data_IF_893404351592
#
_entry.id   IF_893404351592
#
_cell.length_a   1.000
_cell.length_b   1.000
_cell.length_c   1.000
_cell.angle_alpha   90.00
_cell.angle_beta   90.00
_cell.angle_gamma   90.00
#
_symmetry.space_group_name_H-M   'P 1'
#
loop_
_entity.id
_entity.type
_entity.pdbx_description
1 polymer ?
#
# COMPACT_ATOMS: atom_id res chain seq x y z
N UNK A 1 -20.55 17.21 7.42
CA UNK A 1 -19.13 16.29 7.80
C UNK A 1 -18.02 16.82 7.19
N UNK A 2 -16.76 16.24 7.39
CA UNK A 2 -15.75 16.88 6.66
C UNK A 2 -15.53 16.50 5.11
N UNK A 3 -15.53 16.75 3.61
CA UNK A 3 -15.56 16.00 2.81
C UNK A 3 -14.34 15.18 2.87
N UNK A 4 -15.00 13.31 2.89
CA UNK A 4 -13.63 12.88 2.44
C UNK A 4 -13.17 12.92 0.65
N UNK A 5 -12.12 13.78 0.65
CA UNK A 5 -11.75 13.78 -1.15
C UNK A 5 -10.79 12.37 -1.55
N UNK A 6 -10.40 12.40 -2.37
CA UNK A 6 -9.77 11.08 -3.26
C UNK A 6 -9.15 11.43 -4.56
N UNK A 7 -8.97 10.33 -5.25
CA UNK A 7 -8.36 10.73 -6.36
C UNK A 7 -8.76 9.07 -7.06
N UNK A 8 -9.40 9.73 -8.41
CA UNK A 8 -9.76 8.79 -9.46
C UNK A 8 -8.39 8.31 -10.73
N UNK A 9 -8.12 7.19 -10.80
CA UNK A 9 -7.33 7.28 -12.45
C UNK A 9 -8.57 6.40 -13.59
N UNK A 10 -8.71 6.70 -14.43
CA UNK A 10 -9.02 5.69 -15.59
C UNK A 10 -8.33 5.44 -16.33
N UNK A 11 -8.01 3.92 -16.81
CA UNK A 11 -7.18 3.59 -17.11
C UNK A 11 -5.59 3.09 -16.75
N UNK A 12 -4.55 3.48 -17.26
CA UNK A 12 -2.96 3.02 -16.51
C UNK A 12 -2.84 4.29 -15.81
N UNK A 13 -2.56 3.40 -14.56
CA UNK A 13 -1.66 4.56 -13.28
C UNK A 13 -0.85 5.24 -13.37
N UNK A 14 0.03 4.56 -14.75
CA UNK A 14 1.59 4.97 -15.53
C UNK A 14 1.40 6.13 -16.29
N UNK A 15 1.16 7.54 -15.98
CA UNK A 15 0.75 8.76 -16.72
C UNK A 15 -0.09 8.62 -16.47
N UNK A 16 -1.50 8.43 -15.84
CA UNK A 16 -3.03 8.32 -16.24
C UNK A 16 -3.29 9.74 -14.91
N UNK A 17 -4.52 10.92 -15.59
CA UNK A 17 -4.52 11.66 -14.75
C UNK A 17 -5.44 11.30 -13.66
N UNK A 18 -4.94 11.58 -12.62
CA UNK A 18 -5.47 11.88 -10.76
C UNK A 18 -6.37 12.86 -10.97
N UNK A 19 -7.64 12.26 -10.86
CA UNK A 19 -8.99 13.58 -10.89
C UNK A 19 -9.55 13.49 -9.55
N UNK A 20 -9.57 15.07 -9.26
CA UNK A 20 -10.06 15.12 -7.59
C UNK A 20 -11.39 14.43 -7.56
N UNK A 21 -12.20 13.57 -6.47
CA UNK A 21 -13.52 12.83 -6.91
C UNK A 21 -13.36 13.29 -4.64
N UNK A 22 -15.02 13.21 -4.48
CA UNK A 22 -15.36 12.70 -3.48
C UNK A 22 -15.18 11.29 -3.06
N UNK A 23 -14.23 10.95 -2.26
CA UNK A 23 -14.01 9.27 -2.25
C UNK A 23 -15.21 8.44 -1.83
N UNK A 24 -15.81 8.48 -0.97
CA UNK A 24 -17.28 7.60 -0.51
C UNK A 24 -18.10 7.86 -1.94
N UNK A 25 -18.40 9.04 -2.60
CA UNK A 25 -19.28 8.75 -4.05
C UNK A 25 -18.38 8.04 -4.89
N UNK A 26 -17.17 8.13 -5.02
CA UNK A 26 -16.29 7.18 -6.27
C UNK A 26 -16.44 5.67 -5.80
N UNK A 27 -16.22 5.52 -4.23
CA UNK A 27 -16.26 3.97 -4.35
C UNK A 27 -17.39 3.45 -4.05
N UNK A 28 -18.72 3.61 -3.87
CA UNK A 28 -20.16 3.22 -4.08
C UNK A 28 -20.16 2.93 -5.13
N UNK A 29 -20.09 4.24 -5.96
CA UNK A 29 -20.15 3.97 -7.47
C UNK A 29 -19.67 2.85 -8.54
N UNK A 30 -18.42 2.77 -7.66
CA UNK A 30 -17.90 1.71 -8.30
C UNK A 30 -18.18 0.20 -8.05
N UNK A 31 -18.81 -0.27 -6.52
CA UNK A 31 -19.52 -0.78 -6.10
C UNK A 31 -21.02 -1.48 -6.43
N UNK A 32 -21.72 -0.25 -6.46
CA UNK A 32 -23.33 -0.22 -7.44
C UNK A 32 -23.20 -0.60 -8.94
N UNK A 33 -22.49 -0.51 -9.56
CA UNK A 33 -22.02 -0.75 -10.78
C UNK A 33 -22.32 0.43 -11.81
N UNK A 34 -22.52 2.08 -11.03
CA UNK A 34 -22.86 3.26 -11.67
C UNK A 34 -21.97 3.06 -12.89
N UNK A 35 -23.12 3.82 -14.25
CA UNK A 35 -22.51 4.12 -15.29
C UNK A 35 -21.30 4.76 -15.21
N UNK A 36 -21.28 6.31 -14.18
CA UNK A 36 -20.33 7.07 -14.27
C UNK A 36 -18.86 6.30 -13.72
N UNK A 37 -19.20 4.84 -13.09
CA UNK A 37 -17.80 4.31 -12.56
C UNK A 37 -16.75 3.60 -13.89
N UNK A 38 -17.44 3.74 -14.97
CA UNK A 38 -16.98 2.50 -16.05
C UNK A 38 -15.90 1.29 -16.00
N UNK A 39 -16.56 0.45 -15.02
CA UNK A 39 -16.47 -0.68 -14.64
C UNK A 39 -15.55 -1.71 -15.80
N UNK A 40 -15.77 -1.20 -16.96
CA UNK A 40 -15.21 -2.79 -17.82
C UNK A 40 -13.72 -1.59 -18.76
N UNK A 41 -12.92 -0.67 -18.03
CA UNK A 41 -12.02 -0.49 -17.82
C UNK A 41 -10.84 -0.69 -16.60
N UNK A 42 -9.90 -0.30 -16.67
CA UNK A 42 -9.17 -0.41 -15.92
C UNK A 42 -9.46 0.76 -14.91
N UNK A 43 -9.03 1.05 -13.81
CA UNK A 43 -9.66 2.06 -13.12
C UNK A 43 -8.89 1.76 -11.37
N UNK A 44 -8.78 2.71 -10.64
CA UNK A 44 -8.20 3.16 -10.00
C UNK A 44 -8.55 4.22 -8.92
N UNK A 45 -8.32 4.03 -7.26
CA UNK A 45 -8.99 5.18 -6.08
C UNK A 45 -7.78 5.42 -5.75
N UNK A 46 -7.64 6.33 -4.94
CA UNK A 46 -6.53 6.56 -3.86
C UNK A 46 -6.97 5.61 -2.21
N UNK A 47 -5.94 4.84 -1.79
CA UNK A 47 -6.20 3.72 -0.73
C UNK A 47 -6.42 5.12 0.11
N UNK A 48 -6.18 6.36 0.59
CA UNK A 48 -6.60 7.09 1.70
C UNK A 48 -7.16 7.99 1.21
N UNK A 49 -7.97 8.76 2.08
CA UNK A 49 -8.79 9.98 1.70
C UNK A 49 -8.36 11.19 2.51
N UNK A 50 -8.40 12.57 1.92
CA UNK A 50 -7.51 13.37 2.38
C UNK A 50 -8.16 14.92 2.59
N UNK A 51 -8.08 16.03 2.60
CA UNK A 51 -8.56 17.73 3.35
C UNK A 51 -8.97 18.35 1.84
N UNK A 52 -9.21 19.66 2.44
CA UNK A 52 -9.08 20.56 1.20
C UNK A 52 -7.43 20.87 0.78
N UNK A 53 -6.49 20.59 1.95
CA UNK A 53 -5.64 21.11 1.56
C UNK A 53 -4.54 19.91 0.58
N UNK A 54 -5.26 18.89 -0.10
CA UNK A 54 -4.81 18.24 -1.37
C UNK A 54 -5.35 18.65 -2.17
N UNK A 55 -6.95 19.28 -2.43
CA UNK A 55 -7.55 20.10 -3.46
C UNK A 55 -6.17 21.12 -3.60
N UNK A 56 -5.90 21.93 -2.78
CA UNK A 56 -4.66 22.80 -3.18
C UNK A 56 -3.37 22.52 -3.66
N UNK A 57 -2.90 21.76 -2.99
CA UNK A 57 -1.79 21.41 -3.47
C UNK A 57 -1.97 20.22 -5.22
N UNK A 58 -3.06 19.67 -5.25
CA UNK A 58 -3.58 19.47 -6.91
C UNK A 58 -3.31 20.68 -7.65
N UNK A 59 -4.29 21.71 -7.42
CA UNK A 59 -4.68 22.50 -8.53
C UNK A 59 -3.22 23.18 -8.24
N UNK A 60 -2.22 23.23 -7.17
CA UNK A 60 -0.96 23.99 -7.94
C UNK A 60 0.27 23.00 -8.74
N UNK A 61 0.05 22.00 -8.02
CA UNK A 61 0.94 21.34 -8.45
C UNK A 61 0.70 20.32 -10.23
N UNK A 62 -0.29 20.11 -10.32
CA UNK A 62 -1.19 19.31 -11.44
C UNK A 62 -0.57 17.64 -11.53
N UNK A 63 -0.11 17.90 -9.66
CA UNK A 63 0.23 15.67 -9.67
C UNK A 63 0.05 15.31 -7.87
N UNK A 64 -0.19 14.29 -7.56
CA UNK A 64 -0.46 14.12 -6.24
C UNK A 64 1.08 13.77 -5.36
N UNK A 65 1.95 13.78 -6.44
CA UNK A 65 3.58 12.83 -6.02
C UNK A 65 4.03 14.17 -5.28
N UNK A 66 4.53 13.57 -3.95
CA UNK A 66 4.72 14.82 -3.00
C UNK A 66 4.23 15.38 -1.96
N UNK A 67 2.74 14.58 -2.53
CA UNK A 67 2.03 15.53 -1.22
C UNK A 67 2.04 14.82 0.31
N UNK A 68 2.55 15.60 1.13
CA UNK A 68 2.74 15.02 2.88
C UNK A 68 1.36 15.32 3.96
N UNK A 69 0.30 16.19 3.39
CA UNK A 69 -0.60 16.44 4.33
C UNK A 69 -1.01 15.30 5.01
N UNK A 70 -1.90 15.68 5.99
CA UNK A 70 -2.57 14.56 6.68
C UNK A 70 -3.38 13.76 5.78
N UNK A 71 -3.54 12.45 6.05
CA UNK A 71 -4.86 11.61 5.37
C UNK A 71 -5.87 11.17 6.85
N UNK A 72 -6.45 10.26 6.24
CA UNK A 72 -7.01 9.13 7.06
C UNK A 72 -7.64 8.07 5.70
N UNK A 73 -8.47 6.76 6.36
CA UNK A 73 -8.96 6.25 5.28
C UNK A 73 -10.17 5.45 5.63
N UNK A 74 -11.02 5.20 4.76
CA UNK A 74 -12.05 4.25 5.08
C UNK A 74 -11.90 2.77 5.57
N UNK A 75 -11.28 2.68 4.67
CA UNK A 75 -10.66 0.93 4.80
C UNK A 75 -9.07 1.13 5.27
N UNK A 76 -8.36 0.04 5.97
CA UNK A 76 -7.33 -0.61 5.93
C UNK A 76 -6.80 -1.63 4.71
N UNK A 77 -6.36 -1.68 3.83
CA UNK A 77 -6.14 -2.30 2.77
C UNK A 77 -5.10 -3.27 2.98
N UNK A 78 -5.04 -4.27 2.97
CA UNK A 78 -4.48 -6.26 3.21
C UNK A 78 -4.05 -5.98 1.95
N UNK A 79 -2.62 -6.18 1.14
CA UNK A 79 -2.59 -6.66 -0.55
C UNK A 79 -2.49 -7.86 -0.63
N UNK A 80 -2.56 -8.93 -0.90
CA UNK A 80 -1.62 -10.37 -0.35
C UNK A 80 -1.59 -11.10 -2.26
N UNK A 81 -0.35 -11.20 -2.48
CA UNK A 81 -0.03 -11.75 -3.34
C UNK A 81 0.55 -12.62 -3.15
N UNK A 82 1.46 -14.35 -3.95
CA UNK A 82 2.23 -15.15 -4.27
C UNK A 82 2.68 -15.27 -5.35
N UNK A 83 3.35 -13.91 -5.96
CA UNK A 83 3.98 -13.79 -7.19
C UNK A 83 5.99 -14.48 -6.64
N UNK A 84 6.50 -15.23 -7.23
CA UNK A 84 7.53 -15.36 -7.07
C UNK A 84 8.30 -14.26 -7.28
N UNK A 85 9.29 -13.43 -7.41
CA UNK A 85 10.08 -12.12 -7.77
C UNK A 85 10.84 -13.01 -8.72
N UNK A 86 11.16 -13.74 -8.90
CA UNK A 86 12.28 -14.26 -9.95
C UNK A 86 11.93 -14.86 -11.38
N UNK A 87 10.62 -15.98 -10.80
CA UNK A 87 10.20 -16.73 -11.57
C UNK A 87 8.83 -16.11 -12.67
N UNK A 88 8.63 -15.37 -11.61
CA UNK A 88 6.71 -14.48 -11.49
C UNK A 88 6.00 -15.38 -11.57
N UNK A 89 6.01 -16.23 -11.11
CA UNK A 89 5.37 -17.67 -11.04
C UNK A 89 4.23 -17.17 -9.67
N UNK A 90 2.96 -17.29 -10.18
CA UNK A 90 2.33 -17.13 -9.08
C UNK A 90 1.31 -17.78 -8.67
N UNK A 91 0.96 -18.28 -7.17
CA UNK A 91 0.62 -19.41 -6.44
C UNK A 91 -1.07 -18.38 -5.80
N UNK A 92 -1.68 -18.91 -6.70
CA UNK A 92 -2.91 -18.17 -6.14
C UNK A 92 -3.95 -19.03 -5.29
N UNK A 93 -3.54 -20.09 -5.08
CA UNK A 93 -4.05 -21.09 -3.94
C UNK A 93 -3.51 -20.61 -2.89
N UNK A 94 -2.31 -20.49 -2.82
CA UNK A 94 -1.98 -20.36 -1.64
C UNK A 94 -2.06 -18.50 -0.73
N UNK A 95 -2.35 -18.03 -1.92
CA UNK A 95 -2.96 -16.38 -1.51
C UNK A 95 -4.04 -16.43 -0.96
N UNK A 96 -4.88 -17.15 -1.56
CA UNK A 96 -6.29 -17.64 -1.04
C UNK A 96 -6.20 -17.56 0.19
N UNK A 97 -5.51 -18.70 0.68
CA UNK A 97 -5.51 -19.57 2.04
C UNK A 97 -5.14 -19.00 2.73
N UNK A 98 -4.46 -18.24 2.23
CA UNK A 98 -3.50 -16.74 3.29
C UNK A 98 -4.90 -15.91 3.99
N UNK A 99 -5.31 -15.16 2.93
CA UNK A 99 -6.27 -14.00 2.36
C UNK A 99 -7.03 -14.66 3.37
N UNK A 100 -7.85 -15.92 3.29
CA UNK A 100 -8.41 -16.92 4.24
C UNK A 100 -8.27 -16.40 5.57
N UNK A 101 -7.09 -17.09 6.42
CA UNK A 101 -6.47 -17.09 7.92
C UNK A 101 -6.57 -15.46 8.04
N UNK A 102 -6.08 -14.31 7.19
CA UNK A 102 -6.15 -12.88 7.89
C UNK A 102 -7.49 -12.60 7.70
N UNK A 103 -8.82 -13.51 7.33
CA UNK A 103 -9.82 -13.17 7.21
C UNK A 103 -10.45 -13.13 8.73
N UNK A 104 -10.07 -14.75 8.62
CA UNK A 104 -10.47 -15.31 10.46
C UNK A 104 -9.61 -14.49 11.67
N UNK A 105 -8.63 -14.41 10.86
CA UNK A 105 -8.09 -13.43 12.21
C UNK A 105 -9.06 -12.37 12.48
N UNK A 106 -9.10 -11.05 11.37
CA UNK A 106 -9.43 -10.18 11.75
C UNK A 106 -11.13 -10.14 12.31
N UNK A 107 -12.23 -10.96 12.09
CA UNK A 107 -13.51 -11.36 12.62
C UNK A 107 -12.88 -12.03 13.59
N UNK A 108 -12.36 -12.91 14.58
CA UNK A 108 -12.42 -13.18 15.64
C UNK A 108 -12.09 -12.14 16.39
N UNK A 109 -10.80 -11.22 15.98
CA UNK A 109 -10.22 -10.34 16.92
C UNK A 109 -10.89 -9.12 17.13
N UNK A 110 -12.13 -8.76 16.05
CA UNK A 110 -12.85 -7.73 16.04
C UNK A 110 -14.31 -7.59 16.32
N UNK A 111 -14.50 -9.04 16.14
CA UNK A 111 -15.65 -9.39 16.13
C UNK A 111 -16.95 -8.72 15.04
N UNK A 112 -16.17 -9.03 13.55
CA UNK A 112 -17.44 -8.62 12.96
C UNK A 112 -18.24 -9.68 12.28
N UNK A 113 -19.20 -8.90 11.62
CA UNK A 113 -19.85 -9.85 10.70
C UNK A 113 -19.39 -10.87 9.60
N UNK A 114 -19.58 -11.78 8.63
CA UNK A 114 -19.15 -12.11 7.53
C UNK A 114 -18.87 -11.15 6.58
N UNK A 115 -19.82 -10.27 6.57
CA UNK A 115 -19.88 -9.22 5.52
C UNK A 115 -19.34 -7.69 5.51
N UNK A 116 -19.01 -7.83 6.85
CA UNK A 116 -18.26 -6.66 7.51
C UNK A 116 -16.62 -5.84 6.45
N UNK A 117 -16.53 -7.69 6.36
CA UNK A 117 -14.72 -7.23 5.41
C UNK A 117 -15.18 -7.10 4.19
N UNK A 118 -14.11 -6.37 3.32
CA UNK A 118 -14.20 -6.16 1.96
C UNK A 118 -12.79 -7.12 1.32
N UNK A 119 -13.34 -7.82 1.03
CA UNK A 119 -12.87 -9.15 0.37
C UNK A 119 -13.00 -9.24 -0.95
N UNK A 120 -12.02 -8.79 -1.50
CA UNK A 120 -11.42 -9.02 -3.57
C UNK A 120 -10.41 -10.32 -4.01
N UNK A 121 -11.36 -10.86 -5.07
CA UNK A 121 -9.64 -11.37 -6.02
C UNK A 121 -9.31 -9.86 -7.04
N UNK A 122 -8.26 -9.90 -6.82
CA UNK A 122 -7.44 -9.25 -7.67
C UNK A 122 -7.67 -9.40 -8.95
N UNK A 123 -8.53 -9.84 -9.75
CA UNK A 123 -8.39 -10.05 -11.31
C UNK A 123 -7.27 -10.86 -11.55
N UNK A 124 -6.07 -11.12 -11.00
CA UNK A 124 -5.38 -11.27 -11.44
C UNK A 124 -4.12 -11.93 -10.51
N UNK A 125 -3.37 -11.50 -10.22
CA UNK A 125 -1.87 -12.22 -8.83
C UNK A 125 -2.58 -12.42 -7.35
N UNK A 126 -3.62 -11.86 -6.73
CA UNK A 126 -3.92 -11.84 -5.38
C UNK A 126 -5.22 -11.52 -4.99
N UNK A 127 -5.39 -10.90 -3.67
CA UNK A 127 -6.22 -10.41 -2.96
C UNK A 127 -5.81 -9.66 -2.49
N UNK A 128 -7.58 -8.65 -1.94
CA UNK A 128 -7.29 -7.91 -0.99
C UNK A 128 -8.41 -7.42 -0.23
N UNK A 129 -7.91 -7.27 1.01
CA UNK A 129 -8.79 -7.53 1.89
C UNK A 129 -9.03 -5.93 2.79
N UNK A 130 -10.17 -5.26 2.55
CA UNK A 130 -10.54 -4.27 3.71
C UNK A 130 -11.05 -4.09 5.08
N UNK A 131 -10.46 -3.82 5.67
CA UNK A 131 -10.88 -3.44 6.97
C UNK A 131 -11.50 -2.29 7.41
N UNK A 132 -12.51 -1.83 7.62
CA UNK A 132 -13.62 -0.96 8.20
C UNK A 132 -13.17 -0.06 9.20
N UNK A 133 -12.42 1.42 9.12
CA UNK A 133 -11.88 2.16 10.18
C UNK A 133 -12.94 2.87 10.90
N UNK A 134 -14.04 2.46 10.54
CA UNK A 134 -15.69 2.48 11.60
C UNK A 134 -15.76 2.21 12.76
N UNK A 135 -14.87 1.10 12.90
CA UNK A 135 -14.59 0.13 13.76
C UNK A 135 -14.26 0.73 15.14
N UNK A 136 -12.98 1.98 14.81
CA UNK A 136 -12.93 3.10 15.74
C UNK A 136 -12.60 4.07 15.58
N UNK A 137 -12.80 4.69 14.41
CA UNK A 137 -13.02 5.83 13.97
C UNK A 137 -11.28 7.25 14.14
N UNK A 138 -10.30 5.86 13.63
CA UNK A 138 -9.03 7.32 13.97
C UNK A 138 -9.17 8.91 13.06
N UNK A 139 -8.69 9.52 14.10
CA UNK A 139 -8.66 10.86 13.25
C UNK A 139 -7.50 10.86 12.21
N UNK A 140 -7.63 12.18 11.06
CA UNK A 140 -6.93 12.02 10.13
C UNK A 140 -5.75 12.44 10.80
N UNK A 141 -3.97 12.17 10.26
CA UNK A 141 -2.71 13.04 10.83
C UNK A 141 -1.91 12.63 9.78
N UNK A 142 -0.94 13.76 9.79
CA UNK A 142 0.52 13.20 8.87
C UNK A 142 0.83 11.73 8.80
N UNK A 143 0.73 11.19 9.78
CA UNK A 143 1.64 9.57 9.71
C UNK A 143 -0.01 8.55 9.70
N UNK A 144 -0.66 8.86 9.55
CA UNK A 144 -2.06 8.07 9.71
C UNK A 144 -1.79 7.00 8.55
N UNK A 145 -0.86 6.66 7.46
CA UNK A 145 -0.49 6.09 6.34
C UNK A 145 0.63 5.07 7.42
N UNK A 146 1.46 5.46 7.69
CA UNK A 146 2.83 5.17 8.56
C UNK A 146 1.73 4.30 10.21
N UNK A 147 0.83 4.76 10.74
CA UNK A 147 0.14 3.90 11.47
C UNK A 147 -0.81 2.65 10.79
N UNK A 148 -1.23 2.82 9.80
CA UNK A 148 -2.13 1.52 8.75
C UNK A 148 -1.33 0.64 8.33
N UNK A 149 -0.27 1.59 8.03
CA UNK A 149 0.86 0.10 7.52
C UNK A 149 1.31 -0.85 8.78
N UNK A 150 1.46 -0.30 10.19
CA UNK A 150 2.28 -0.79 11.36
C UNK A 150 1.15 -1.89 11.86
N UNK A 151 -0.19 -1.19 12.08
CA UNK A 151 -1.00 -1.95 12.31
C UNK A 151 -1.91 -3.12 11.26
N UNK A 152 -1.63 -2.81 10.29
CA UNK A 152 -1.44 -3.69 8.79
C UNK A 152 -0.62 -5.23 9.16
N UNK A 153 0.71 -4.93 9.04
CA UNK A 153 1.68 -5.60 9.23
C UNK A 153 1.80 -6.26 10.83
N UNK A 154 1.41 -6.09 11.67
CA UNK A 154 1.24 -6.47 12.95
C UNK A 154 0.35 -7.72 12.85
N UNK A 155 -1.05 -7.42 12.28
CA UNK A 155 -2.07 -8.18 12.60
C UNK A 155 -2.01 -8.69 11.28
N UNK A 156 -1.32 -8.94 10.40
CA UNK A 156 -1.07 -9.77 9.14
C UNK A 156 0.12 -10.92 9.42
N UNK A 157 1.63 -10.14 10.32
CA UNK A 157 2.57 -11.38 11.06
C UNK A 157 2.02 -12.22 12.48
N UNK A 158 0.98 -11.99 12.85
CA UNK A 158 0.29 -12.70 13.53
C UNK A 158 -0.41 -13.92 13.08
N UNK A 159 -1.05 -14.25 11.73
CA UNK A 159 -1.20 -15.19 11.32
C UNK A 159 -0.30 -16.04 10.49
N UNK A 160 1.12 -15.38 10.34
CA UNK A 160 1.88 -15.32 9.23
C UNK A 160 1.53 -15.19 7.87
N UNK A 161 0.85 -13.96 7.72
CA UNK A 161 0.75 -13.36 6.50
C UNK A 161 1.37 -12.56 5.94
N UNK A 162 1.97 -12.41 4.90
CA UNK A 162 2.99 -11.72 4.35
C UNK A 162 2.29 -10.55 3.31
N UNK A 163 2.25 -9.26 3.65
CA UNK A 163 1.33 -8.40 2.74
C UNK A 163 1.89 -7.77 2.24
N UNK A 164 2.00 -7.09 0.73
CA UNK A 164 2.37 -5.92 0.08
C UNK A 164 2.22 -4.10 0.84
N UNK A 165 3.43 -4.05 1.82
CA UNK A 165 3.44 -2.80 2.16
C UNK A 165 3.47 -1.91 1.52
N UNK A 166 3.56 -1.71 0.19
CA UNK A 166 3.39 -0.95 -0.62
C UNK A 166 2.26 0.05 -1.21
N UNK A 167 1.21 -0.51 -0.41
CA UNK A 167 -0.46 -0.02 -0.73
C UNK A 167 -0.38 1.00 0.50
N UNK A 168 0.69 1.16 1.59
CA UNK A 168 0.59 2.54 2.44
C UNK A 168 1.45 3.91 1.81
N UNK A 169 1.88 3.70 0.82
CA UNK A 169 2.44 4.81 0.11
C UNK A 169 0.94 6.38 0.48
N UNK A 170 1.07 6.94 0.75
CA UNK A 170 0.09 8.05 1.25
C UNK A 170 -0.30 8.62 -0.35
N UNK A 171 -0.06 8.30 -1.29
CA UNK A 171 -1.15 8.53 -2.31
C UNK A 171 -0.76 7.90 -3.35
N UNK A 172 -0.38 6.22 -3.07
CA UNK A 172 -1.13 5.40 -3.73
C UNK A 172 -1.97 4.60 -4.75
N UNK A 173 -2.28 4.54 -5.82
CA UNK A 173 -3.94 4.04 -6.25
C UNK A 173 -3.49 2.74 -6.11
N UNK A 174 -4.90 2.76 -5.71
CA UNK A 174 -5.40 1.46 -5.27
C UNK A 174 -6.33 0.52 -6.50
N UNK A 175 -6.51 -0.38 -6.94
CA UNK A 175 -7.78 -0.94 -8.37
C UNK A 175 -8.95 -0.84 -7.57
N UNK A 176 -9.94 0.38 -8.38
CA UNK A 176 -11.32 0.22 -8.22
C UNK A 176 -12.13 -0.95 -8.05
N UNK A 177 -13.25 -1.20 -6.84
CA UNK A 177 -13.97 -2.50 -7.09
C UNK A 177 -14.39 -2.77 -8.35
N UNK A 178 -15.27 -3.56 -8.68
CA UNK A 178 -15.21 -3.90 -9.94
C UNK A 178 -14.42 -3.67 -11.61
N UNK A 179 -13.39 -2.94 -11.24
CA UNK A 179 -12.47 -2.29 -12.45
C UNK A 179 -12.22 -4.00 -13.30
N UNK A 180 -11.72 -3.46 -14.31
CA UNK A 180 -11.38 -4.81 -15.18
C UNK A 180 -9.71 -4.70 -15.19
N UNK A 181 -9.53 -5.54 -14.88
CA UNK A 181 -7.73 -5.63 -15.01
C UNK A 181 -7.15 -5.84 -16.49
N UNK A 182 -6.44 -5.02 -16.97
CA UNK A 182 -5.85 -4.72 -18.37
C UNK A 182 -5.44 -5.99 -19.17
N UNK A 183 -4.32 -6.73 -18.57
CA UNK A 183 -3.93 -8.01 -19.09
C UNK A 183 -5.03 -9.25 -19.15
N UNK A 184 -5.47 -9.80 -17.99
CA UNK A 184 -5.95 -10.81 -17.62
C UNK A 184 -7.78 -10.59 -18.36
N UNK A 185 -8.00 -9.49 -18.44
CA UNK A 185 -9.45 -9.04 -18.54
C UNK A 185 -10.95 -9.52 -17.77
N UNK A 186 -10.30 -10.06 -16.68
CA UNK A 186 -11.16 -10.22 -15.16
C UNK A 186 -11.59 -9.18 -14.47
N UNK A 187 -12.46 -9.33 -13.44
CA UNK A 187 -12.61 -7.72 -13.02
C UNK A 187 -12.09 -8.24 -11.46
N UNK A 188 -12.31 -6.88 -10.62
CA UNK A 188 -11.95 -6.62 -9.56
C UNK A 188 -13.58 -7.27 -8.78
N UNK A 189 -13.55 -8.75 -8.20
CA UNK A 189 -14.42 -9.38 -8.06
C UNK A 189 -14.71 -9.47 -6.81
N UNK A 190 -15.66 -9.08 -5.72
CA UNK A 190 -16.11 -9.26 -4.39
C UNK A 190 -16.27 -11.10 -4.08
N UNK A 191 -15.86 -11.29 -2.87
CA UNK A 191 -16.09 -12.25 -2.53
C UNK A 191 -16.71 -12.55 -0.96
N UNK A 192 -17.60 -13.54 -0.65
CA UNK A 192 -17.75 -13.60 0.73
C UNK A 192 -16.79 -14.56 1.55
N UNK A 193 -16.79 -14.31 2.72
CA UNK A 193 -15.66 -15.28 3.47
C UNK A 193 -16.00 -16.37 3.32
N UNK A 194 -17.05 -17.60 2.88
CA UNK A 194 -17.74 -18.80 2.74
C UNK A 194 -16.89 -19.42 1.31
N UNK A 195 -17.05 -18.23 0.27
CA UNK A 195 -16.82 -18.35 -0.81
C UNK A 195 -15.02 -18.18 -1.04
N UNK A 196 -14.59 -17.35 -0.26
CA UNK A 196 -12.95 -17.40 -0.68
C UNK A 196 -12.73 -19.00 0.27
N UNK A 197 -13.60 -19.48 1.17
CA UNK A 197 -13.05 -20.44 2.11
C UNK A 197 -13.65 -21.84 1.01
N UNK A 198 -14.36 -21.65 0.34
CA UNK A 198 -14.79 -23.13 -0.28
C UNK A 198 -14.48 -23.17 -1.72
N UNK A 199 -14.49 -22.25 -2.60
CA UNK A 199 -14.27 -21.59 -4.02
C UNK A 199 -12.73 -22.67 -4.17
N UNK A 200 -12.97 -23.32 -5.32
CA UNK A 200 -11.21 -23.33 -6.11
C UNK A 200 -10.92 -22.21 -6.75
N UNK A 201 -9.93 -21.29 -7.19
CA UNK A 201 -9.43 -20.12 -7.68
C UNK A 201 -9.88 -20.27 -9.63
N UNK A 202 -10.27 -21.86 -10.28
CA UNK A 202 -11.16 -21.34 -11.42
C UNK A 202 -12.24 -20.82 -11.57
N UNK A 203 -13.13 -21.41 -10.38
CA UNK A 203 -14.06 -21.08 -9.81
C UNK A 203 -14.57 -19.15 -9.60
N UNK A 204 -13.04 -18.88 -8.67
CA UNK A 204 -13.38 -17.58 -8.88
C UNK A 204 -13.15 -16.41 -9.90
N UNK A 205 -12.18 -17.13 -10.86
CA UNK A 205 -11.63 -16.49 -11.78
C UNK A 205 -12.60 -16.45 -12.85
N UNK A 206 -13.77 -17.40 -12.93
CA UNK A 206 -14.52 -17.71 -13.77
C UNK A 206 -15.74 -16.07 -13.18
N UNK A 207 -16.09 -16.34 -12.60
CA UNK A 207 -16.80 -15.16 -11.52
C UNK A 207 -16.53 -14.05 -11.83
N UNK A 208 -14.68 -13.71 -11.68
CA UNK A 208 -14.64 -12.47 -12.35
C UNK A 208 -14.66 -12.30 -13.71
N UNK A 209 -14.93 -13.23 -14.71
CA UNK A 209 -15.02 -12.88 -15.71
C UNK A 209 -16.39 -11.61 -16.23
N UNK A 210 -16.93 -11.24 -14.90
CA UNK A 210 -18.50 -10.56 -15.12
C UNK A 210 -18.70 -9.78 -13.56
N UNK A 211 -18.60 -8.01 -13.67
CA UNK A 211 -18.91 -7.29 -12.45
C UNK A 211 -19.92 -7.99 -11.83
N UNK A 212 -19.95 -7.89 -10.86
CA UNK A 212 -21.29 -7.45 -9.71
C UNK A 212 -21.21 -6.48 -9.10
N UNK A 213 -22.81 -6.03 -8.46
CA UNK A 213 -23.15 -4.91 -8.16
C UNK A 213 -23.29 -5.42 -6.37
N UNK A 214 -22.41 -5.15 -5.32
CA UNK A 214 -22.55 -5.61 -3.86
C UNK A 214 -22.81 -4.15 -3.24
N UNK A 215 -23.47 -3.80 -1.56
CA UNK A 215 -23.66 -3.19 -0.87
C UNK A 215 -22.51 -3.02 -0.16
N UNK A 216 -21.96 -2.01 0.21
CA UNK A 216 -20.97 -1.05 0.61
C UNK A 216 -21.34 -1.17 2.92
N UNK A 217 -20.35 -2.19 3.04
CA UNK A 217 -20.99 -2.74 4.84
C UNK A 217 -21.21 -1.32 5.28
N UNK A 218 -22.36 -1.31 6.04
CA UNK A 218 -22.75 -0.16 7.27
C UNK A 218 -22.17 -0.63 8.67
N UNK A 219 -20.84 -0.28 8.99
CA UNK A 219 -20.39 -0.84 9.98
C UNK A 219 -21.20 0.14 11.12
N UNK A 220 -22.40 -0.74 12.16
CA UNK A 220 -22.87 0.21 13.22
C UNK A 220 -22.40 -0.18 15.07
N UNK A 221 -21.50 -0.92 14.77
CA UNK A 221 -20.52 -1.23 16.26
C UNK A 221 -19.18 -1.18 16.49
N UNK A 222 -18.95 -0.11 17.21
CA UNK A 222 -17.50 -0.11 17.25
C UNK A 222 -16.64 -1.17 17.97
N UNK A 223 -15.47 -1.35 17.61
CA UNK A 223 -14.43 -2.15 18.74
C UNK A 223 -13.52 -1.41 19.34
N UNK A 224 -13.87 -2.22 20.66
CA UNK A 224 -12.45 -1.35 21.55
C UNK A 224 -10.99 -2.07 21.19
N UNK A 225 -10.97 -3.24 20.61
CA UNK A 225 -9.88 -3.76 20.47
C UNK A 225 -9.10 -3.49 19.74
N UNK A 226 -9.98 -2.86 17.98
CA UNK A 226 -8.95 -2.31 16.86
C UNK A 226 -8.75 -0.91 17.57
N UNK A 227 -9.45 0.16 18.24
CA UNK A 227 -8.92 1.39 18.78
C UNK A 227 -7.29 1.02 19.47
N UNK A 228 -7.39 0.07 20.57
CA UNK A 228 -6.09 -0.42 21.71
C UNK A 228 -4.83 -0.61 20.37
N UNK A 229 -5.73 -1.26 19.15
CA UNK A 229 -3.90 -2.00 18.49
C UNK A 229 -4.25 -0.77 17.84
N UNK A 230 -5.01 0.01 16.78
CA UNK A 230 -4.58 1.64 16.46
C UNK A 230 -3.56 1.87 17.39
N UNK A 231 -3.89 2.62 18.79
CA UNK A 231 -3.42 3.61 19.82
C UNK A 231 -1.70 2.84 19.76
N UNK A 232 -1.72 1.27 19.83
CA UNK A 232 -0.43 0.52 20.09
C UNK A 232 0.50 0.78 18.84
N UNK A 233 -0.08 0.84 17.40
CA UNK A 233 0.82 0.76 16.41
C UNK A 233 1.28 2.28 15.95
N UNK A 234 0.49 3.45 16.56
CA UNK A 234 0.71 4.98 16.59
C UNK A 234 1.94 5.15 17.42
N UNK A 235 1.78 4.38 18.75
CA UNK A 235 2.78 4.58 19.91
C UNK A 235 4.42 4.07 19.11
N UNK A 236 4.26 2.72 18.81
CA UNK A 236 5.66 2.30 18.25
C UNK A 236 5.80 3.18 17.02
N UNK A 237 5.17 3.93 15.74
CA UNK A 237 5.20 5.02 15.03
C UNK A 237 5.96 6.35 15.45
N UNK A 238 5.43 6.56 16.54
CA UNK A 238 6.09 8.13 17.63
C UNK A 238 7.30 7.34 18.27
N UNK A 239 7.34 6.37 18.46
CA UNK A 239 8.86 5.79 19.19
C UNK A 239 9.73 5.61 18.48
N UNK A 240 9.39 4.83 17.27
CA UNK A 240 10.94 5.20 15.27
C UNK A 240 10.94 6.42 15.22
N UNK A 241 10.20 7.24 15.38
CA UNK A 241 10.19 8.54 14.81
C UNK A 241 11.37 9.45 15.57
N UNK A 242 10.94 8.88 17.12
CA UNK A 242 11.93 9.73 18.30
C UNK A 242 13.38 8.49 18.38
N UNK A 243 12.96 7.97 18.19
CA UNK A 243 14.46 7.03 18.16
C UNK A 243 15.33 7.37 16.97
N UNK A 244 14.76 7.71 15.83
CA UNK A 244 15.41 8.41 14.89
C UNK A 244 15.80 9.79 15.18
N UNK A 245 15.43 10.62 15.24
CA UNK A 245 15.36 12.17 15.91
C UNK A 245 16.60 11.82 16.73
N UNK A 246 16.82 11.25 18.01
CA UNK A 246 17.71 10.81 19.14
C UNK A 246 18.90 10.35 18.42
N UNK A 247 18.97 9.13 17.21
CA UNK A 247 20.23 8.71 16.26
C UNK A 247 20.88 10.01 16.07
N UNK A 248 19.94 10.94 15.39
CA UNK A 248 20.47 12.44 14.64
C UNK A 248 21.07 13.60 15.14
N UNK A 249 20.54 13.56 16.77
CA UNK A 249 20.90 14.44 17.44
C UNK A 249 22.09 14.16 18.00
N UNK A 250 21.90 12.98 18.74
CA UNK A 250 23.51 11.97 19.31
C UNK A 250 24.52 11.61 18.52
N UNK A 251 24.35 11.76 17.28
CA UNK A 251 25.23 11.60 15.84
C UNK A 251 26.13 13.13 16.00
N UNK A 252 25.71 14.07 16.47
CA UNK A 252 26.36 15.93 16.64
C UNK A 252 26.58 16.22 15.52
N UNK A 253 25.97 15.57 14.38
CA UNK A 253 26.01 16.12 12.66
C UNK A 253 26.67 15.06 12.30
N UNK A 254 27.47 14.22 12.76
CA UNK A 254 28.44 13.20 11.60
C UNK A 254 27.62 12.01 12.00
N UNK A 255 26.67 12.01 10.69
CA UNK A 255 26.13 10.76 9.97
C UNK A 255 26.92 9.83 10.18
N UNK A 256 26.63 8.41 10.53
CA UNK A 256 27.22 7.26 10.15
C UNK A 256 26.33 6.10 8.95
N UNK A 257 27.88 5.54 8.40
CA UNK A 257 27.10 4.57 7.73
C UNK A 257 26.78 3.60 8.75
N UNK A 258 25.55 3.50 8.26
CA UNK A 258 24.19 2.14 8.63
C UNK A 258 25.02 0.88 8.21
N UNK A 259 25.27 -0.27 9.12
CA UNK A 259 25.92 -1.41 9.08
C UNK A 259 25.38 -1.57 7.55
N UNK A 260 24.14 -1.72 7.04
CA UNK A 260 23.39 -2.10 5.63
C UNK A 260 23.77 -1.18 4.56
N UNK A 261 24.07 0.18 4.83
CA UNK A 261 25.01 1.20 3.67
C UNK A 261 26.56 -0.03 3.75
N UNK A 262 27.45 -0.08 4.83
CA UNK A 262 28.46 -0.94 4.72
C UNK A 262 28.39 -2.17 3.75
N UNK A 263 27.25 -2.61 4.28
CA UNK A 263 26.79 -4.20 3.58
C UNK A 263 26.78 -4.35 1.65
N UNK A 264 25.79 -3.29 1.81
CA UNK A 264 25.28 -3.39 0.40
C UNK A 264 26.65 -2.37 -0.84
N UNK A 265 27.46 -1.71 -0.02
CA UNK A 265 28.80 -1.38 -1.07
C UNK A 265 29.45 -2.51 -1.07
N UNK A 266 29.62 -3.57 -0.32
CA UNK A 266 30.79 -4.45 -0.18
C UNK A 266 30.10 -5.93 -0.75
N UNK A 267 28.71 -6.18 -1.12
CA UNK A 267 27.81 -7.00 -1.51
C UNK A 267 26.51 -7.15 -1.97
N UNK A 268 26.16 -6.05 -2.35
CA UNK A 268 25.21 -5.48 -3.13
C UNK A 268 24.18 -6.21 -2.32
N UNK A 269 22.76 -6.51 -2.45
CA UNK A 269 21.95 -7.14 -2.15
C UNK A 269 21.03 -8.43 -2.63
N UNK A 270 20.38 -9.36 -2.19
CA UNK A 270 19.64 -10.13 -2.91
C UNK A 270 18.41 -9.99 -3.45
N UNK A 271 18.22 -10.36 -4.43
CA UNK A 271 16.82 -10.64 -5.11
C UNK A 271 15.89 -10.23 -4.51
N UNK A 272 15.05 -8.91 -4.12
CA UNK A 272 13.62 -8.85 -3.27
C UNK A 272 13.88 -7.61 -2.59
N UNK A 273 14.96 -7.32 -2.48
CA UNK A 273 15.56 -6.17 -0.98
C UNK A 273 16.62 -5.10 -1.88
N UNK A 274 17.42 -5.53 -3.12
CA UNK A 274 17.90 -4.48 -3.96
C UNK A 274 17.48 -3.23 -4.23
N UNK A 275 16.20 -2.72 -4.16
CA UNK A 275 15.94 -1.51 -4.69
C UNK A 275 15.89 -0.70 -3.58
N UNK A 276 15.17 -1.22 -2.50
CA UNK A 276 15.36 -0.91 -1.30
C UNK A 276 15.87 -0.40 -0.50
N UNK A 277 17.60 -1.99 -0.24
CA UNK A 277 19.04 -1.22 0.23
C UNK A 277 19.75 -0.46 -0.79
N UNK A 278 19.73 -0.42 -1.89
CA UNK A 278 20.74 0.58 -2.54
C UNK A 278 19.89 2.23 -2.60
N UNK A 279 18.34 2.33 -2.33
CA UNK A 279 18.00 3.26 -1.73
C UNK A 279 18.37 3.86 -0.64
N UNK A 280 18.22 2.80 0.42
CA UNK A 280 18.64 3.24 2.18
C UNK A 280 20.24 3.57 1.92
N UNK A 281 20.99 2.81 1.37
CA UNK A 281 22.29 3.31 0.93
C UNK A 281 22.57 4.55 0.62
N UNK A 282 21.82 4.74 -0.71
CA UNK A 282 21.75 6.15 -1.29
C UNK A 282 21.61 7.19 -0.29
N UNK A 283 19.92 7.04 0.87
CA UNK A 283 20.02 8.08 1.48
C UNK A 283 20.52 8.44 2.48
N UNK A 284 21.57 7.18 3.16
CA UNK A 284 22.26 7.38 4.29
C UNK A 284 23.92 7.74 3.77
N UNK A 285 23.95 7.74 2.45
CA UNK A 285 25.28 9.04 1.71
C UNK A 285 24.64 9.83 1.34
N UNK A 286 23.40 10.62 1.61
CA UNK A 286 23.10 11.81 1.39
C UNK A 286 23.30 12.45 2.48
N UNK A 287 22.97 11.58 3.94
CA UNK A 287 22.71 12.49 5.05
C UNK A 287 24.34 13.15 5.55
N UNK A 288 25.64 12.43 4.77
CA UNK A 288 27.15 12.99 4.70
C UNK A 288 27.34 13.99 4.22
N UNK A 289 26.05 14.48 2.80
CA UNK A 289 26.58 15.54 1.69
C UNK A 289 27.21 14.78 0.85
N UNK A 290 27.41 13.76 0.56
CA UNK A 290 27.89 12.79 -0.61
C UNK A 290 27.46 13.85 -1.82
N UNK A 291 28.26 14.05 -2.55
CA UNK A 291 28.52 14.53 -4.12
C UNK A 291 27.99 13.18 -4.53
N UNK A 292 26.86 13.38 -5.76
CA UNK A 292 25.86 12.91 -6.88
C UNK A 292 26.94 11.71 -7.23
N UNK A 293 27.69 12.16 -8.17
CA UNK A 293 28.80 11.87 -8.24
C UNK A 293 29.71 10.60 -7.93
N UNK A 294 29.73 10.84 -6.51
CA UNK A 294 30.68 9.72 -5.72
C UNK A 294 29.80 8.76 -5.02
N UNK A 295 28.49 9.28 -4.78
CA UNK A 295 27.58 8.46 -4.91
C UNK A 295 26.94 6.95 -5.76
N UNK A 296 27.18 7.71 -7.10
CA UNK A 296 27.24 6.61 -7.52
C UNK A 296 28.46 5.99 -8.08
N UNK A 297 29.58 6.53 -7.94
CA UNK A 297 30.89 5.42 -7.82
C UNK A 297 31.11 4.40 -6.36
N UNK A 298 30.35 4.42 -5.86
CA UNK A 298 30.41 3.65 -4.55
C UNK A 298 28.87 2.68 -4.44
N UNK A 299 28.23 2.56 -5.37
CA UNK A 299 26.98 2.13 -5.41
C UNK A 299 26.55 1.55 -6.75
N UNK A 300 27.27 1.54 -7.49
CA UNK A 300 26.92 1.51 -8.96
C UNK A 300 27.11 -0.14 -9.63
N UNK A 301 28.77 -0.44 -8.77
CA UNK A 301 28.92 -1.87 -9.19
C UNK A 301 28.19 -2.86 -8.20
N UNK A 302 28.11 -2.38 -7.20
CA UNK A 302 27.16 -3.59 -6.15
C UNK A 302 25.40 -3.76 -6.54
N UNK A 303 25.25 -2.74 -7.01
CA UNK A 303 24.22 -2.74 -7.52
C UNK A 303 23.19 -3.24 -8.75
N UNK A 304 24.59 -2.89 -9.88
CA UNK A 304 24.41 -3.67 -11.52
C UNK A 304 24.35 -5.05 -10.99
N UNK A 305 25.39 -5.92 -9.70
CA UNK A 305 26.00 -7.31 -9.63
C UNK A 305 24.57 -7.90 -8.50
N UNK A 306 23.74 -6.95 -8.08
CA UNK A 306 22.73 -7.20 -7.62
C UNK A 306 21.35 -7.42 -8.73
N UNK A 307 21.99 -7.53 -9.96
CA UNK A 307 21.01 -7.82 -11.01
C UNK A 307 20.17 -6.26 -11.65
N UNK A 308 20.52 -4.97 -10.87
CA UNK A 308 19.41 -3.98 -11.45
C UNK A 308 20.08 -3.78 -12.80
N UNK A 309 19.04 -2.91 -13.65
CA UNK A 309 20.04 -2.67 -15.08
C UNK A 309 20.27 -1.18 -14.80
N UNK A 310 21.03 -0.61 -15.24
CA UNK A 310 21.86 1.00 -15.22
C UNK A 310 20.89 1.84 -15.21
N UNK A 311 19.92 2.24 -15.83
CA UNK A 311 18.61 2.96 -15.22
C UNK A 311 18.18 2.79 -14.43
N UNK A 312 17.66 1.89 -13.76
CA UNK A 312 17.00 1.50 -12.07
C UNK A 312 17.94 1.83 -11.02
N UNK A 313 19.54 1.37 -11.19
CA UNK A 313 20.43 1.97 -10.58
C UNK A 313 20.74 3.19 -10.30
N UNK A 314 20.91 4.51 -11.43
CA UNK A 314 20.59 6.02 -11.04
C UNK A 314 19.73 6.49 -10.97
N UNK A 315 18.12 5.76 -11.39
CA UNK A 315 17.38 6.43 -10.61
C UNK A 315 17.00 6.17 -9.40
N UNK A 316 17.53 4.87 -8.72
CA UNK A 316 17.63 4.51 -7.37
C UNK A 316 18.49 5.35 -6.57
N UNK A 317 19.61 5.72 -7.40
CA UNK A 317 20.84 6.22 -6.19
C UNK A 317 20.29 7.68 -6.18
N UNK A 318 20.15 8.21 -7.09
CA UNK A 318 19.46 9.72 -7.42
C UNK A 318 17.90 9.76 -6.74
N UNK A 319 17.13 8.99 -6.76
CA UNK A 319 16.01 9.28 -5.98
C UNK A 319 16.53 8.91 -4.00
N UNK A 320 17.22 8.02 -3.87
CA UNK A 320 17.98 8.37 -2.28
C UNK A 320 18.60 9.38 -2.07
N UNK A 321 19.64 9.99 -3.22
CA UNK A 321 20.23 11.62 -2.40
C UNK A 321 19.41 12.68 -1.97
N UNK A 322 18.00 12.73 -3.10
CA UNK A 322 17.29 13.37 -3.09
C UNK A 322 15.76 13.47 -1.85
N UNK A 323 15.95 12.08 -0.72
CA UNK A 323 15.05 11.81 0.31
C UNK A 323 15.52 12.28 1.53
N UNK A 324 16.52 12.98 1.75
CA UNK A 324 17.27 13.84 2.85
C UNK A 324 17.95 15.48 2.63
N UNK A 325 16.98 15.43 1.40
CA UNK A 325 17.09 17.35 1.46
C UNK A 325 15.94 17.76 0.75
#
# INVERSE_FOLDING_TARGET
MPIDLGFRIVGSYDGGERRLVEWPTAFVAYASLDERADVNREAYLSAFTFGEDFRNYLDANGSTKGFDGECRAEYIWFDIDREDKQTKQVNLDAARLETARLCLLLTDRYSLDDDDLLIFFSGSKGFHVGLPTDLWQPTASGVFNLTARRLAEGLAASCEVVIDSGVFDKVRPFRAPNSRHPKTKLHKRRLSIDELMHLKIERIQELAGEPLAFDVPTITATSKQAANDWLEATRQVEQAAEAFKQRLAMANGSATLNRATLEFIRNGASPGDRHRLLFSASANLAEFGCPVELAHELLNEAALDSGLSPSETRRQIDCGLNHSR
#
